data_IF_323921402347
#
_entry.id   IF_323921402347
#
_cell.length_a   1.000
_cell.length_b   1.000
_cell.length_c   1.000
_cell.angle_alpha   90.00
_cell.angle_beta   90.00
_cell.angle_gamma   90.00
#
_symmetry.space_group_name_H-M   'P 1'
#
loop_
_entity.id
_entity.type
_entity.pdbx_description
1 polymer ?
#
# COMPACT_ATOMS: atom_id res chain seq x y z
N UNK A 1 9.74 19.04 -22.87
CA UNK A 1 10.13 20.10 -22.05
C UNK A 1 11.59 19.97 -21.17
N UNK A 2 12.88 20.77 -21.59
CA UNK A 2 13.51 20.09 -20.56
C UNK A 2 13.29 21.06 -19.87
N UNK A 3 14.60 20.82 -18.67
CA UNK A 3 14.42 21.40 -17.27
C UNK A 3 14.32 22.99 -17.41
N UNK A 4 15.70 23.69 -18.60
CA UNK A 4 15.33 25.21 -18.56
C UNK A 4 14.24 25.54 -18.90
N UNK A 5 13.05 25.43 -19.40
CA UNK A 5 11.31 25.42 -20.11
C UNK A 5 10.93 25.68 -19.05
N UNK A 6 11.36 25.19 -17.46
CA UNK A 6 10.58 25.03 -15.97
C UNK A 6 11.29 26.30 -15.47
N UNK A 7 12.33 27.21 -15.87
CA UNK A 7 12.49 27.77 -15.09
C UNK A 7 11.79 29.18 -15.41
N UNK A 8 11.77 29.83 -16.80
CA UNK A 8 11.18 31.16 -16.49
C UNK A 8 10.10 31.05 -16.55
N UNK A 9 9.09 30.14 -16.57
CA UNK A 9 7.46 30.51 -16.30
C UNK A 9 7.81 30.65 -14.56
N UNK A 10 8.19 29.20 -14.03
CA UNK A 10 8.16 29.76 -12.44
C UNK A 10 9.14 30.99 -11.60
N UNK A 11 9.83 31.33 -12.33
CA UNK A 11 10.26 32.53 -12.04
C UNK A 11 9.29 33.76 -12.29
N UNK A 12 8.47 33.88 -13.28
CA UNK A 12 7.58 35.00 -13.03
C UNK A 12 6.79 34.83 -12.59
N UNK A 13 6.22 33.07 -12.33
CA UNK A 13 5.19 33.38 -11.14
C UNK A 13 5.40 33.82 -10.08
N UNK A 14 6.89 33.92 -9.41
CA UNK A 14 7.61 34.72 -8.03
C UNK A 14 7.76 36.01 -8.23
N UNK A 15 8.00 36.58 -9.27
CA UNK A 15 8.25 37.90 -10.03
C UNK A 15 7.10 38.75 -9.78
N UNK A 16 6.07 37.82 -10.44
CA UNK A 16 4.58 38.80 -9.99
C UNK A 16 4.29 38.98 -8.81
N UNK A 17 5.08 38.19 -7.81
CA UNK A 17 4.38 38.30 -6.43
C UNK A 17 4.96 38.82 -5.49
N UNK A 18 6.22 40.06 -6.43
CA UNK A 18 6.77 40.58 -5.90
C UNK A 18 8.67 39.64 -4.97
N UNK A 19 8.55 38.88 -5.76
CA UNK A 19 9.87 38.09 -4.89
C UNK A 19 11.57 38.82 -6.19
N UNK A 20 12.57 38.92 -5.89
CA UNK A 20 13.48 38.39 -6.62
C UNK A 20 14.09 37.58 -6.95
N UNK A 21 13.78 36.68 -7.97
CA UNK A 21 14.59 35.22 -8.60
C UNK A 21 15.77 35.48 -8.96
N UNK A 22 16.60 34.25 -8.86
CA UNK A 22 17.47 33.95 -9.83
C UNK A 22 18.02 32.47 -9.51
N UNK A 23 18.88 32.15 -10.63
CA UNK A 23 18.87 31.00 -10.93
C UNK A 23 20.31 30.54 -10.80
N UNK A 24 20.19 29.39 -10.19
CA UNK A 24 21.73 28.35 -10.21
C UNK A 24 22.74 28.99 -8.99
N UNK A 25 21.82 29.89 -7.84
CA UNK A 25 22.34 30.16 -6.62
C UNK A 25 22.82 29.04 -5.57
N UNK A 26 23.96 29.00 -5.43
CA UNK A 26 24.53 27.96 -4.06
C UNK A 26 24.07 26.28 -4.42
N UNK A 27 24.02 26.27 -6.25
CA UNK A 27 23.27 24.79 -6.48
C UNK A 27 22.33 24.42 -6.20
N UNK A 28 21.28 25.90 -6.30
CA UNK A 28 19.92 25.22 -5.90
C UNK A 28 19.64 25.66 -7.52
N UNK A 29 18.65 25.16 -8.28
CA UNK A 29 18.26 25.67 -9.59
C UNK A 29 17.55 26.63 -9.65
N UNK A 30 16.98 27.36 -8.55
CA UNK A 30 15.72 28.36 -8.40
C UNK A 30 15.76 29.04 -7.23
N UNK A 31 16.28 30.25 -6.84
CA UNK A 31 16.27 30.34 -5.20
C UNK A 31 15.20 32.21 -5.82
N UNK A 32 14.04 32.18 -4.89
CA UNK A 32 13.28 33.43 -4.91
C UNK A 32 13.10 33.86 -3.36
N UNK A 33 13.43 35.30 -3.65
CA UNK A 33 13.46 36.17 -2.09
C UNK A 33 13.04 37.32 -1.89
N UNK A 34 12.10 37.32 -0.72
CA UNK A 34 11.59 38.92 -0.44
C UNK A 34 12.05 38.75 0.86
N UNK A 35 12.71 40.25 0.97
CA UNK A 35 12.75 40.52 2.75
C UNK A 35 14.04 39.11 2.82
N UNK A 36 13.41 38.24 4.27
CA UNK A 36 13.96 37.60 5.05
C UNK A 36 13.38 36.28 4.47
N UNK A 37 12.23 36.04 3.46
CA UNK A 37 11.86 35.18 3.21
C UNK A 37 12.45 34.50 2.12
N UNK A 38 12.83 33.25 2.08
CA UNK A 38 13.89 32.83 0.56
C UNK A 38 12.99 31.09 0.85
N UNK A 39 12.76 30.99 -0.87
CA UNK A 39 12.05 29.57 -1.48
C UNK A 39 13.19 29.49 -1.97
N UNK A 40 13.13 27.73 -2.22
CA UNK A 40 14.20 27.07 -3.08
C UNK A 40 12.97 26.16 -3.89
N UNK A 41 13.68 26.26 -4.94
CA UNK A 41 12.94 25.46 -6.41
C UNK A 41 13.91 24.35 -6.69
N UNK A 42 13.61 23.32 -7.26
CA UNK A 42 14.65 22.07 -7.67
C UNK A 42 13.65 21.71 -8.86
N UNK A 43 13.90 21.62 -10.15
CA UNK A 43 13.38 21.32 -11.29
C UNK A 43 14.04 19.94 -12.13
N UNK A 44 12.97 19.65 -12.29
CA UNK A 44 13.16 17.85 -13.04
C UNK A 44 12.42 17.71 -13.83
N UNK A 45 12.97 17.05 -14.89
CA UNK A 45 11.62 16.97 -15.92
C UNK A 45 11.00 15.61 -15.67
N UNK A 46 10.83 14.65 -15.12
CA UNK A 46 10.50 13.01 -14.26
C UNK A 46 10.81 13.48 -12.81
N UNK A 47 10.37 12.85 -12.23
CA UNK A 47 9.69 12.17 -10.68
C UNK A 47 11.25 11.50 -10.65
N UNK A 48 12.27 11.35 -9.72
CA UNK A 48 13.18 10.90 -9.15
C UNK A 48 13.43 10.39 -7.68
N UNK A 49 14.40 10.11 -7.52
CA UNK A 49 14.71 9.78 -6.02
C UNK A 49 15.51 10.90 -5.82
N UNK A 50 16.40 10.98 -6.70
CA UNK A 50 17.21 12.33 -7.04
C UNK A 50 17.05 13.41 -6.22
N UNK A 51 15.88 13.65 -7.09
CA UNK A 51 15.34 15.85 -6.54
C UNK A 51 14.49 15.09 -5.52
N UNK A 52 14.51 14.10 -4.42
CA UNK A 52 13.92 14.21 -3.19
C UNK A 52 15.04 14.49 -2.19
N UNK A 53 16.18 13.45 -2.80
CA UNK A 53 17.27 13.85 -2.00
C UNK A 53 17.86 15.12 -2.18
N UNK A 54 17.42 15.72 -3.24
CA UNK A 54 18.17 17.16 -3.17
C UNK A 54 17.15 18.52 -2.63
N UNK A 55 15.94 18.24 -2.63
CA UNK A 55 14.87 18.69 -1.58
C UNK A 55 15.41 18.60 -0.45
N UNK A 56 15.85 17.57 -0.19
CA UNK A 56 15.80 17.65 1.45
C UNK A 56 16.98 17.98 1.89
N UNK A 57 18.36 18.15 1.06
CA UNK A 57 19.60 19.26 1.45
C UNK A 57 19.26 20.61 1.57
N UNK A 58 18.33 20.44 0.61
CA UNK A 58 17.71 22.35 0.71
C UNK A 58 17.32 22.51 1.75
N UNK A 59 16.46 21.57 2.73
CA UNK A 59 15.63 21.87 4.41
C UNK A 59 17.24 22.85 5.10
N UNK A 60 18.36 22.19 5.02
CA UNK A 60 19.17 23.08 5.61
C UNK A 60 19.50 24.80 5.57
N UNK A 61 18.74 25.59 4.33
CA UNK A 61 18.51 26.18 3.88
C UNK A 61 17.51 26.96 4.08
N UNK A 62 16.33 26.84 4.16
CA UNK A 62 15.39 26.88 4.32
C UNK A 62 14.04 25.84 4.16
N UNK A 63 12.93 26.54 5.15
CA UNK A 63 12.19 25.12 5.27
C UNK A 63 11.10 25.08 4.12
N UNK A 64 10.72 26.30 3.02
CA UNK A 64 10.49 26.86 1.53
C UNK A 64 10.25 26.01 0.56
N UNK A 65 10.70 24.41 0.78
CA UNK A 65 11.56 23.93 -0.32
C UNK A 65 10.23 23.51 -1.29
N UNK A 66 10.58 23.67 -2.88
CA UNK A 66 9.28 23.39 -4.11
C UNK A 66 10.64 22.47 -4.74
N UNK A 67 9.57 21.56 -5.44
CA UNK A 67 10.27 20.76 -6.93
C UNK A 67 9.45 21.42 -7.92
N UNK A 68 9.41 21.84 -8.85
CA UNK A 68 8.73 21.89 -10.23
C UNK A 68 9.13 21.10 -11.28
N UNK A 69 8.05 20.64 -12.07
CA UNK A 69 7.98 19.70 -12.37
C UNK A 69 7.16 19.93 -13.92
N UNK A 70 7.44 19.28 -14.99
CA UNK A 70 6.21 19.23 -16.45
C UNK A 70 4.54 18.99 -16.25
N UNK A 71 3.72 19.58 -16.12
CA UNK A 71 2.08 19.15 -16.17
C UNK A 71 1.87 17.94 -16.85
N UNK A 72 2.45 17.48 -17.21
CA UNK A 72 2.06 16.23 -18.34
C UNK A 72 2.50 15.09 -17.49
N UNK A 73 3.45 14.96 -16.34
CA UNK A 73 3.78 14.15 -15.48
C UNK A 73 3.00 14.45 -14.59
N UNK A 74 1.85 14.83 -13.99
CA UNK A 74 0.78 15.08 -13.44
C UNK A 74 -0.40 13.92 -13.50
N UNK A 75 -0.49 13.04 -14.14
CA UNK A 75 -1.35 11.57 -13.77
C UNK A 75 -0.72 10.59 -13.89
N UNK A 76 -1.87 9.39 -13.35
CA UNK A 76 -1.06 8.32 -13.18
C UNK A 76 -0.84 7.80 -11.75
N UNK A 77 -1.34 6.81 -11.50
CA UNK A 77 -0.93 5.62 -10.40
C UNK A 77 0.45 6.95 -9.47
N UNK A 78 1.81 6.54 -10.20
CA UNK A 78 3.01 6.75 -9.59
C UNK A 78 2.74 8.14 -9.37
N UNK A 79 2.26 9.15 -10.22
CA UNK A 79 2.87 10.65 -9.50
C UNK A 79 1.57 10.66 -8.62
N UNK A 80 0.71 10.06 -8.45
CA UNK A 80 -0.20 10.29 -7.46
C UNK A 80 0.57 9.70 -5.67
N UNK A 81 1.19 8.70 -6.36
CA UNK A 81 2.22 7.97 -4.68
C UNK A 81 3.45 9.26 -4.81
N UNK A 82 3.98 9.89 -5.47
CA UNK A 82 4.53 10.69 -5.83
C UNK A 82 4.17 12.24 -5.06
N UNK A 83 3.39 12.66 -5.55
CA UNK A 83 2.48 13.96 -4.46
C UNK A 83 2.08 13.45 -2.99
N UNK A 84 1.95 11.88 -3.26
CA UNK A 84 2.40 11.72 -1.63
C UNK A 84 3.61 11.79 -0.60
N UNK A 85 4.43 11.30 -0.99
CA UNK A 85 6.18 11.54 -0.74
C UNK A 85 6.24 12.80 -0.53
N UNK A 86 5.94 13.90 -1.51
CA UNK A 86 6.21 15.37 -1.38
C UNK A 86 5.57 15.70 -0.12
N UNK A 87 3.90 15.71 -0.06
CA UNK A 87 3.63 16.05 1.16
C UNK A 87 4.02 15.38 2.75
N UNK A 88 4.50 13.90 2.60
CA UNK A 88 4.61 13.57 3.66
C UNK A 88 6.68 14.35 4.28
N UNK A 89 6.96 14.38 3.37
CA UNK A 89 8.63 15.32 3.59
C UNK A 89 8.14 16.97 3.40
N UNK A 90 7.16 17.41 3.31
CA UNK A 90 6.74 18.90 3.70
C UNK A 90 6.91 19.67 2.19
N UNK A 91 7.40 19.26 1.30
CA UNK A 91 7.84 19.71 -0.02
C UNK A 91 6.60 20.04 -0.89
N UNK A 92 6.65 21.49 -1.45
CA UNK A 92 5.92 22.02 -2.20
C UNK A 92 6.09 21.23 -3.56
N UNK A 93 4.78 21.54 -4.72
CA UNK A 93 4.77 21.33 -5.88
C UNK A 93 4.46 22.16 -6.50
N UNK A 94 5.34 22.41 -7.94
CA UNK A 94 4.94 23.21 -8.97
C UNK A 94 4.26 22.16 -10.21
N UNK A 95 3.59 22.91 -11.11
CA UNK A 95 3.46 21.94 -12.49
C UNK A 95 3.34 23.02 -13.96
N UNK A 96 4.28 22.99 -14.15
CA UNK A 96 4.41 23.66 -15.82
C UNK A 96 3.82 23.22 -17.11
N UNK A 97 2.61 23.56 -17.52
CA UNK A 97 1.70 23.00 -18.90
C UNK A 97 2.73 24.14 -19.77
N UNK A 98 2.42 23.24 -20.64
CA UNK A 98 2.79 23.75 -22.37
C UNK A 98 1.58 24.65 -22.44
N UNK A 99 1.62 25.68 -23.04
CA UNK A 99 0.38 26.06 -23.49
C UNK A 99 0.22 26.52 -25.13
N UNK A 100 -0.62 26.98 -25.66
CA UNK A 100 -0.32 27.55 -27.46
C UNK A 100 -0.07 28.82 -26.99
N UNK A 101 -0.18 29.55 -26.17
CA UNK A 101 -0.04 31.32 -25.66
C UNK A 101 1.24 30.67 -24.30
N UNK A 102 2.04 30.17 -24.59
CA UNK A 102 3.38 29.89 -23.83
C UNK A 102 3.25 29.15 -22.52
N UNK A 103 3.45 29.38 -21.27
CA UNK A 103 3.54 28.41 -20.53
C UNK A 103 2.55 28.73 -19.31
N UNK A 104 1.86 27.91 -18.80
CA UNK A 104 1.24 27.70 -17.49
C UNK A 104 1.79 27.40 -16.20
N UNK A 105 1.39 28.09 -15.25
CA UNK A 105 2.03 27.52 -14.03
C UNK A 105 1.32 27.15 -12.96
N UNK A 106 0.99 26.18 -12.83
CA UNK A 106 -0.07 25.31 -11.30
C UNK A 106 0.76 25.31 -10.73
N UNK A 107 0.27 26.27 -9.14
CA UNK A 107 1.13 25.32 -8.10
C UNK A 107 0.26 24.66 -7.10
N UNK A 108 0.26 23.48 -7.14
CA UNK A 108 -0.33 21.89 -6.94
C UNK A 108 -0.80 22.17 -5.58
N UNK A 109 0.34 22.28 -4.65
CA UNK A 109 0.44 22.72 -3.45
C UNK A 109 1.61 22.96 -2.60
N UNK A 110 1.68 24.08 -1.90
CA UNK A 110 2.87 24.56 -0.89
C UNK A 110 3.41 23.47 0.51
N UNK A 111 4.67 24.00 0.38
CA UNK A 111 5.17 23.45 1.46
C UNK A 111 4.40 23.51 2.86
N UNK A 112 4.51 22.64 3.42
CA UNK A 112 4.01 22.37 4.99
C UNK A 112 4.14 21.55 6.31
N UNK A 113 4.23 21.57 6.89
CA UNK A 113 4.75 20.93 8.39
C UNK A 113 4.77 19.79 8.58
N UNK A 114 5.44 19.03 8.99
CA UNK A 114 5.27 17.52 8.53
C UNK A 114 4.73 16.77 9.74
N UNK A 115 3.85 16.16 10.02
CA UNK A 115 3.12 15.44 10.93
C UNK A 115 3.15 14.23 10.78
N UNK A 116 3.43 13.22 11.28
CA UNK A 116 3.59 11.87 10.96
C UNK A 116 1.59 11.01 11.50
N UNK A 117 1.03 11.28 10.69
CA UNK A 117 -0.83 10.73 10.97
C UNK A 117 -0.68 8.94 11.18
N UNK A 118 -0.60 8.17 11.83
CA UNK A 118 -1.11 7.09 11.86
C UNK A 118 -2.35 6.77 12.16
N UNK A 119 -2.98 5.83 11.33
CA UNK A 119 -4.99 5.50 11.53
C UNK A 119 -5.11 4.54 12.57
N UNK A 120 -5.33 5.08 13.37
CA UNK A 120 -5.69 3.75 14.63
C UNK A 120 -6.58 2.47 14.03
N UNK A 121 -7.64 3.07 13.24
CA UNK A 121 -8.10 2.06 12.57
C UNK A 121 -7.78 1.07 12.04
N UNK A 122 -6.88 1.29 10.79
CA UNK A 122 -5.68 0.41 10.34
C UNK A 122 -4.58 -0.02 11.19
N UNK A 123 -4.62 0.46 12.31
CA UNK A 123 -3.72 -0.41 13.35
C UNK A 123 -4.44 -1.20 14.21
N UNK A 124 -5.39 -1.20 14.49
CA UNK A 124 -6.34 -1.68 15.04
C UNK A 124 -6.64 -3.41 13.91
N UNK A 125 -6.89 -2.91 13.00
CA UNK A 125 -7.14 -3.75 11.99
C UNK A 125 -5.80 -4.97 11.78
N UNK A 126 -5.10 -4.15 11.83
CA UNK A 126 -3.37 -4.72 11.38
C UNK A 126 -3.06 -5.73 13.17
N UNK A 127 -3.35 -5.38 14.17
CA UNK A 127 -3.40 -6.16 15.46
C UNK A 127 -4.05 -7.16 15.25
N UNK A 128 -5.55 -7.26 14.78
CA UNK A 128 -6.47 -8.66 14.33
C UNK A 128 -5.95 -9.14 13.73
N UNK A 129 -5.22 -9.01 12.58
CA UNK A 129 -4.59 -9.97 11.70
C UNK A 129 -3.43 -10.67 12.55
N UNK A 130 -2.60 -9.33 13.53
CA UNK A 130 -1.41 -10.22 14.09
C UNK A 130 -2.17 -11.36 14.68
N UNK A 131 -2.86 -10.90 15.55
CA UNK A 131 -3.32 -11.80 17.22
C UNK A 131 -4.01 -13.11 16.26
N UNK A 132 -5.10 -13.00 15.30
CA UNK A 132 -5.55 -14.13 14.52
C UNK A 132 -4.67 -14.96 13.79
N UNK A 133 -3.12 -14.63 13.66
CA UNK A 133 -2.47 -15.73 12.71
C UNK A 133 -2.08 -16.98 13.62
N UNK A 134 -2.03 -18.29 13.01
CA UNK A 134 -1.10 -19.25 14.23
C UNK A 134 0.25 -18.58 14.15
N UNK A 135 0.69 -20.28 14.43
CA UNK A 135 2.04 -20.21 14.53
C UNK A 135 2.74 -20.58 12.68
N UNK A 136 2.00 -20.40 12.14
CA UNK A 136 2.45 -20.82 10.49
C UNK A 136 3.33 -19.22 10.06
N UNK A 137 4.69 -19.41 10.08
CA UNK A 137 5.64 -18.71 9.63
C UNK A 137 5.53 -18.03 8.32
N UNK A 138 4.47 -17.19 7.64
CA UNK A 138 4.82 -16.25 6.67
C UNK A 138 5.97 -15.84 6.37
N UNK A 139 6.97 -15.86 5.60
CA UNK A 139 8.33 -15.63 5.66
C UNK A 139 8.40 -14.52 4.76
N UNK A 140 8.88 -12.95 5.56
CA UNK A 140 8.44 -11.77 4.70
C UNK A 140 9.24 -11.56 3.84
N UNK A 141 8.81 -10.78 2.54
CA UNK A 141 9.84 -10.89 1.38
C UNK A 141 9.73 -11.63 0.58
N UNK A 142 9.09 -13.22 1.05
CA UNK A 142 9.28 -14.21 -0.12
C UNK A 142 7.46 -13.85 -1.61
N UNK A 143 8.02 -13.50 -2.79
CA UNK A 143 7.06 -13.58 -3.40
C UNK A 143 6.25 -14.67 -4.40
N UNK A 144 6.92 -15.78 -3.77
CA UNK A 144 7.25 -17.13 -4.71
C UNK A 144 5.82 -17.94 -4.05
N UNK A 145 5.40 -17.98 -2.43
CA UNK A 145 4.84 -18.64 -2.31
C UNK A 145 3.32 -17.98 -1.96
N UNK A 146 2.15 -18.56 -2.05
CA UNK A 146 0.88 -17.91 -1.72
C UNK A 146 0.89 -17.28 0.07
N UNK A 147 0.66 -16.16 0.02
CA UNK A 147 0.76 -16.04 1.73
C UNK A 147 -0.63 -16.39 2.37
N UNK A 148 -0.12 -17.59 3.12
CA UNK A 148 -1.17 -17.75 3.96
C UNK A 148 -2.01 -16.82 5.27
N UNK A 149 -3.18 -16.91 4.63
CA UNK A 149 -3.78 -15.57 5.31
C UNK A 149 -4.61 -16.75 6.62
N UNK A 150 -5.14 -15.99 7.83
CA UNK A 150 -5.79 -16.46 8.63
C UNK A 150 -7.30 -17.37 7.71
N UNK A 151 -7.66 -16.67 7.12
CA UNK A 151 -8.91 -17.32 6.32
C UNK A 151 -8.64 -18.50 5.99
N UNK A 152 -7.47 -18.44 5.17
CA UNK A 152 -6.68 -20.19 4.58
C UNK A 152 -6.74 -20.76 5.50
N UNK A 153 -6.05 -20.55 6.88
CA UNK A 153 -5.33 -21.40 7.96
C UNK A 153 -7.59 -22.09 8.21
N UNK A 154 -8.33 -21.10 8.84
CA UNK A 154 -9.73 -21.75 9.03
C UNK A 154 -9.64 -22.40 8.31
N UNK A 155 -9.62 -21.98 6.79
CA UNK A 155 -10.36 -23.09 5.52
C UNK A 155 -9.89 -24.31 5.38
N UNK A 156 -8.37 -23.98 5.58
CA UNK A 156 -7.47 -25.43 5.53
C UNK A 156 -7.90 -26.44 6.72
N UNK A 157 -8.36 -25.81 8.02
CA UNK A 157 -8.35 -26.88 8.97
C UNK A 157 -10.35 -27.48 8.77
N UNK A 158 -11.47 -26.56 8.20
CA UNK A 158 -12.76 -26.89 7.79
C UNK A 158 -12.16 -28.42 7.08
N UNK A 159 -11.55 -27.49 5.94
CA UNK A 159 -11.34 -28.83 4.91
C UNK A 159 -10.22 -30.36 5.72
N UNK A 160 -9.76 -30.36 6.49
CA UNK A 160 -9.02 -31.32 7.12
C UNK A 160 -10.05 -32.11 7.57
N UNK A 161 -11.05 -31.16 8.64
CA UNK A 161 -12.35 -32.11 9.36
C UNK A 161 -12.90 -32.66 8.23
N UNK A 162 -13.72 -32.08 7.52
CA UNK A 162 -14.37 -32.74 5.99
C UNK A 162 -14.09 -33.71 5.70
N UNK A 163 -12.41 -34.03 5.20
CA UNK A 163 -11.83 -34.91 4.83
C UNK A 163 -12.00 -36.15 5.61
N UNK A 164 -11.84 -35.94 7.03
CA UNK A 164 -12.28 -37.45 7.99
C UNK A 164 -13.58 -37.42 7.91
N UNK A 165 -13.99 -36.53 8.14
CA UNK A 165 -15.71 -36.62 8.87
C UNK A 165 -16.81 -37.09 7.14
N UNK A 166 -16.23 -36.51 6.15
CA UNK A 166 -16.85 -36.58 4.76
C UNK A 166 -18.24 -35.52 5.13
N UNK A 167 -19.05 -35.83 6.06
CA UNK A 167 -19.82 -34.23 6.01
C UNK A 167 -19.84 -33.87 7.20
N UNK A 168 -19.83 -32.56 7.49
CA UNK A 168 -20.26 -31.90 8.63
C UNK A 168 -21.29 -30.92 8.75
N UNK A 169 -21.95 -29.80 9.53
CA UNK A 169 -22.69 -28.94 9.92
C UNK A 169 -21.78 -27.71 10.22
N UNK A 170 -21.31 -26.72 10.23
CA UNK A 170 -21.16 -25.68 10.57
C UNK A 170 -20.94 -25.47 12.58
N UNK A 171 -21.70 -26.18 13.44
CA UNK A 171 -22.21 -26.60 14.17
C UNK A 171 -21.16 -27.56 14.83
N UNK A 172 -21.14 -28.22 13.92
CA UNK A 172 -20.30 -29.44 14.38
C UNK A 172 -19.19 -29.20 14.35
N UNK A 173 -19.21 -28.57 13.14
CA UNK A 173 -17.27 -28.28 12.86
C UNK A 173 -16.52 -27.10 13.74
N UNK A 174 -17.58 -26.25 14.65
CA UNK A 174 -17.20 -25.65 15.96
C UNK A 174 -16.55 -26.43 16.98
N UNK A 175 -17.91 -27.04 17.25
CA UNK A 175 -17.60 -27.67 18.47
C UNK A 175 -16.65 -28.65 18.13
N UNK A 176 -16.18 -29.17 16.90
CA UNK A 176 -14.75 -30.10 17.07
C UNK A 176 -13.10 -28.87 16.97
N UNK A 177 -13.48 -27.84 17.07
CA UNK A 177 -12.58 -26.53 17.08
C UNK A 177 -12.15 -26.22 16.14
N UNK A 178 -12.89 -25.90 15.20
CA UNK A 178 -13.26 -24.51 13.89
C UNK A 178 -13.20 -23.33 14.58
N UNK A 179 -12.88 -22.49 13.99
CA UNK A 179 -13.01 -21.13 14.50
C UNK A 179 -14.75 -20.82 14.37
N UNK A 180 -15.39 -19.50 14.97
CA UNK A 180 -16.84 -19.04 14.75
C UNK A 180 -16.95 -18.62 13.43
N UNK A 181 -15.45 -18.24 12.66
CA UNK A 181 -15.65 -18.15 11.21
C UNK A 181 -16.43 -18.68 10.37
N UNK A 182 -16.50 -20.44 10.83
CA UNK A 182 -16.65 -21.66 9.97
C UNK A 182 -18.04 -21.47 9.47
N UNK A 183 -19.00 -20.95 9.31
CA UNK A 183 -20.25 -20.43 8.40
C UNK A 183 -20.64 -19.68 7.71
N UNK A 184 -19.53 -18.62 7.95
CA UNK A 184 -19.26 -17.25 7.00
C UNK A 184 -18.05 -18.13 6.12
N UNK A 185 -17.07 -18.78 6.33
CA UNK A 185 -16.21 -19.31 5.11
C UNK A 185 -16.89 -20.69 4.40
N UNK A 186 -17.88 -21.25 4.78
CA UNK A 186 -18.35 -22.28 4.48
C UNK A 186 -19.12 -21.46 3.49
N UNK A 187 -19.89 -20.76 3.48
CA UNK A 187 -20.95 -19.94 2.93
C UNK A 187 -20.18 -18.98 1.45
N UNK A 188 -19.08 -18.43 1.91
CA UNK A 188 -18.52 -17.14 0.71
C UNK A 188 -17.26 -18.20 0.20
N UNK A 189 -16.64 -19.52 0.31
CA UNK A 189 -16.37 -20.84 -0.03
C UNK A 189 -15.30 -19.82 -1.57
N UNK A 190 -14.65 -19.02 -0.89
CA UNK A 190 -13.36 -17.97 -1.83
C UNK A 190 -12.73 -18.97 -2.55
N UNK A 191 -12.03 -20.34 -2.39
CA UNK A 191 -11.73 -21.36 -2.91
C UNK A 191 -12.49 -22.61 -4.07
N UNK A 192 -13.52 -22.71 -3.77
CA UNK A 192 -14.31 -23.36 -4.40
C UNK A 192 -14.26 -24.59 -3.48
N UNK A 193 -13.44 -24.81 -2.26
CA UNK A 193 -13.27 -26.55 -1.75
C UNK A 193 -14.42 -26.89 -1.22
N UNK A 194 -15.59 -26.65 -1.16
CA UNK A 194 -16.70 -26.77 -0.12
C UNK A 194 -18.26 -26.80 -1.17
N UNK A 195 -18.85 -27.78 -0.88
CA UNK A 195 -19.72 -27.86 -1.47
C UNK A 195 -21.01 -27.99 -0.42
N UNK A 196 -22.04 -27.68 -0.34
CA UNK A 196 -23.67 -27.97 0.00
C UNK A 196 -24.28 -29.22 -0.19
N UNK A 197 -24.35 -30.13 0.55
CA UNK A 197 -25.09 -31.10 0.19
C UNK A 197 -26.34 -30.79 0.05
N UNK A 198 -27.02 -30.69 1.86
CA UNK A 198 -28.39 -30.38 1.89
C UNK A 198 -28.15 -28.95 3.10
N UNK A 199 -29.30 -28.47 3.47
CA UNK A 199 -29.61 -27.26 4.58
C UNK A 199 -28.62 -27.44 5.92
N UNK A 200 -27.60 -26.70 5.71
CA UNK A 200 -26.44 -26.54 6.77
C UNK A 200 -25.67 -28.09 6.70
N UNK A 201 -25.70 -28.88 5.65
CA UNK A 201 -24.28 -29.50 5.62
C UNK A 201 -23.47 -29.38 4.89
N UNK A 202 -22.70 -29.47 4.87
CA UNK A 202 -21.39 -29.40 3.76
C UNK A 202 -20.12 -30.90 3.55
N UNK A 203 -19.50 -30.38 2.15
CA UNK A 203 -18.39 -31.83 2.55
C UNK A 203 -17.74 -31.24 1.31
N UNK A 204 -16.30 -31.74 1.47
CA UNK A 204 -15.55 -31.59 -0.13
C UNK A 204 -15.98 -31.56 -1.40
N UNK A 205 -15.52 -30.58 -1.92
CA UNK A 205 -15.73 -30.59 -3.42
C UNK A 205 -14.85 -31.74 -4.10
N UNK A 206 -14.99 -32.56 -5.18
CA UNK A 206 -14.40 -33.77 -6.08
C UNK A 206 -12.89 -33.39 -6.30
N UNK A 207 -12.66 -32.19 -6.63
CA UNK A 207 -11.35 -31.65 -6.95
C UNK A 207 -10.54 -30.77 -6.22
N UNK A 208 -11.33 -30.44 -5.04
CA UNK A 208 -10.39 -29.71 -3.90
C UNK A 208 -9.13 -30.27 -3.04
N UNK A 209 -9.78 -31.92 -2.99
CA UNK A 209 -8.36 -32.30 -2.30
C UNK A 209 -6.83 -32.94 -3.49
N UNK A 210 -7.24 -32.40 -4.39
CA UNK A 210 -5.38 -32.87 -5.28
C UNK A 210 -5.32 -31.10 -5.24
N UNK A 211 -5.86 -30.16 -5.42
CA UNK A 211 -5.44 -28.50 -5.35
C UNK A 211 -4.67 -28.25 -4.11
N UNK A 212 -5.74 -28.87 -2.92
CA UNK A 212 -5.06 -28.19 -1.73
C UNK A 212 -3.40 -29.15 -1.23
N UNK A 213 -3.97 -30.17 -1.88
CA UNK A 213 -2.67 -31.34 -1.58
C UNK A 213 -1.54 -30.74 -2.48
N UNK A 214 -1.48 -30.62 -3.35
CA UNK A 214 -0.70 -29.72 -4.10
C UNK A 214 0.18 -27.90 -3.84
N UNK A 215 -0.91 -27.41 -4.15
CA UNK A 215 -0.70 -25.90 -2.96
C UNK A 215 -0.66 -25.69 -1.61
N UNK A 216 -0.79 -26.15 -0.58
CA UNK A 216 -0.35 -25.82 0.40
C UNK A 216 -0.02 -27.88 1.65
N UNK A 217 1.02 -28.28 0.69
CA UNK A 217 1.15 -30.33 1.26
C UNK A 217 1.46 -29.75 3.26
N UNK A 218 2.28 -28.92 2.95
CA UNK A 218 2.68 -28.89 4.94
C UNK A 218 1.74 -28.34 5.54
N UNK A 219 0.86 -27.32 5.46
CA UNK A 219 -0.04 -26.55 5.92
C UNK A 219 -1.27 -27.63 6.48
N UNK A 220 -1.16 -28.54 5.29
CA UNK A 220 -2.43 -29.70 4.95
C UNK A 220 -2.38 -30.90 6.37
N UNK A 221 -0.91 -30.94 6.09
CA UNK A 221 0.13 -32.28 7.39
C UNK A 221 -0.62 -32.08 8.28
N UNK A 222 -0.09 -30.12 8.61
CA UNK A 222 -0.30 -29.85 10.00
C UNK A 222 -1.73 -30.04 10.38
N UNK A 223 -2.92 -29.23 9.86
CA UNK A 223 -4.13 -29.13 9.87
C UNK A 223 -4.64 -30.90 10.10
N UNK A 224 -4.27 -31.62 9.43
CA UNK A 224 -4.46 -33.15 9.23
C UNK A 224 -4.33 -33.70 11.06
N UNK A 225 -3.15 -32.98 11.43
CA UNK A 225 -2.17 -33.92 12.82
C UNK A 225 -3.35 -32.52 14.15
N UNK A 226 -3.35 -31.39 13.63
CA UNK A 226 -4.73 -31.14 14.52
C UNK A 226 -5.79 -31.58 14.72
N UNK A 227 -6.36 -32.14 13.81
CA UNK A 227 -7.77 -32.44 13.25
C UNK A 227 -7.50 -34.29 14.39
N UNK A 228 -6.97 -34.50 14.12
CA UNK A 228 -6.40 -36.01 14.80
C UNK A 228 -6.48 -35.66 16.19
N UNK A 229 -5.42 -35.05 16.84
CA UNK A 229 -5.70 -34.59 18.53
C UNK A 229 -6.75 -34.04 18.75
N UNK A 230 -7.79 -32.79 18.49
CA UNK A 230 -8.82 -32.60 18.32
C UNK A 230 -9.88 -33.46 18.78
N UNK A 231 -9.98 -34.50 17.31
CA UNK A 231 -10.79 -35.58 17.61
C UNK A 231 -11.20 -36.70 18.33
N UNK A 232 -9.36 -36.83 19.41
CA UNK A 232 -8.89 -38.04 20.26
C UNK A 232 -9.11 -37.21 21.85
N UNK A 233 -9.14 -35.61 21.89
CA UNK A 233 -9.54 -35.18 22.74
C UNK A 233 -11.02 -35.46 23.48
N UNK A 234 -12.22 -36.04 22.68
CA UNK A 234 -13.61 -35.83 22.97
C UNK A 234 -14.10 -37.54 22.82
#
# INVERSE_FOLDING_TARGET
MPESDLYGPIKDWFEVKGFDVRGEVNHCDLVAKRNDDVIIVELKVKPSLKILYQALDRFALTERVYIGLPGNQGRGKNFRAFKKVLRRLGVGLFLVHASTLGHRVEHAFGPMPVKARSSKRRTAALIREFDGRGDIDNIGGSAAAPVVTVYREDALLIFAFLEILGTASPKALKASGCSERTGEILRANHYHWFEKVERGIYRLNNTASNEVAHAYPELLTRCRALCKTLLAAK
#
